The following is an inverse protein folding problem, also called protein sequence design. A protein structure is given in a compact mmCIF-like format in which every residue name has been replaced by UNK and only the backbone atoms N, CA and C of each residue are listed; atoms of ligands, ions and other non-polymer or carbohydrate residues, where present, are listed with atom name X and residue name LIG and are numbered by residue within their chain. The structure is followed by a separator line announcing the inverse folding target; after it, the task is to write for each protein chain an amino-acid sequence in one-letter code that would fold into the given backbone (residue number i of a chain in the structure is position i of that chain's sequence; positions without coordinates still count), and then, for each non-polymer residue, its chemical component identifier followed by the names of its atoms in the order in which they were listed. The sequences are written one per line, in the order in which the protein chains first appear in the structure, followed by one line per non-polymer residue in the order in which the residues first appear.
data_IF_895204440454
#
_entry.id   IF_895204440454
#
_cell.length_a   1.000
_cell.length_b   1.000
_cell.length_c   1.000
_cell.angle_alpha   90.00
_cell.angle_beta   90.00
_cell.angle_gamma   90.00
#
_symmetry.space_group_name_H-M   'P 1'
#
loop_
_entity.id
_entity.type
_entity.pdbx_description
1 polymer ?
#
# COMPACT_ATOMS: atom_id res chain seq x y z
N UNK A 1 3.03 1.55 40.52
CA UNK A 1 2.93 1.68 39.49
C UNK A 1 3.04 0.35 38.48
N UNK A 2 1.72 -0.17 37.78
CA UNK A 2 0.93 -1.15 37.51
C UNK A 2 1.70 -1.66 36.49
N UNK A 3 2.19 -3.01 36.69
CA UNK A 3 2.96 -4.19 35.77
C UNK A 3 2.70 -4.59 34.83
N UNK A 4 1.43 -3.42 34.26
CA UNK A 4 0.89 -4.34 33.14
C UNK A 4 1.50 -3.92 31.94
N UNK A 5 1.40 -4.53 30.67
CA UNK A 5 1.70 -4.24 29.55
C UNK A 5 3.27 -4.76 28.44
N UNK A 6 3.72 -6.01 29.29
CA UNK A 6 4.36 -6.68 29.03
C UNK A 6 4.08 -8.18 28.15
N UNK A 7 4.22 -7.61 26.70
CA UNK A 7 3.92 -9.47 26.01
C UNK A 7 5.26 -9.85 26.03
N UNK A 8 5.54 -11.03 26.59
CA UNK A 8 6.62 -11.85 25.74
C UNK A 8 6.02 -12.87 24.60
N UNK A 9 7.19 -12.51 23.48
CA UNK A 9 7.31 -13.22 22.45
C UNK A 9 8.15 -14.04 21.69
N UNK A 10 7.64 -15.16 22.08
CA UNK A 10 8.28 -16.52 21.62
C UNK A 10 10.11 -16.19 22.07
N UNK A 11 10.78 -18.42 22.18
CA UNK A 11 11.86 -17.93 22.20
C UNK A 11 12.23 -18.65 20.57
N UNK A 12 12.77 -18.17 19.85
CA UNK A 12 13.27 -18.37 18.34
C UNK A 12 14.85 -18.44 19.02
N UNK A 13 15.56 -19.92 18.54
CA UNK A 13 16.76 -20.24 19.21
C UNK A 13 17.18 -19.72 20.04
N UNK A 14 16.15 -20.09 21.56
CA UNK A 14 16.84 -19.54 23.19
C UNK A 14 16.77 -18.27 23.37
N UNK A 15 16.35 -17.09 22.38
CA UNK A 15 16.25 -15.50 22.37
C UNK A 15 14.91 -15.56 22.93
N UNK A 16 14.74 -14.57 23.81
CA UNK A 16 13.34 -13.81 24.20
C UNK A 16 13.47 -12.61 23.39
N UNK A 17 12.80 -11.59 23.69
CA UNK A 17 12.23 -10.48 23.27
C UNK A 17 10.99 -9.96 24.26
N UNK A 18 11.00 -8.86 25.10
CA UNK A 18 9.72 -8.69 25.25
C UNK A 18 9.66 -6.96 24.68
N UNK A 19 8.18 -7.37 24.01
CA UNK A 19 7.80 -5.89 23.52
C UNK A 19 6.56 -5.71 24.43
N UNK A 20 6.45 -3.96 24.07
CA UNK A 20 5.04 -3.20 24.44
C UNK A 20 3.93 -3.58 23.78
N UNK A 21 2.66 -3.61 23.73
CA UNK A 21 1.97 -3.47 22.89
C UNK A 21 1.81 -2.45 22.24
N UNK A 22 2.64 -1.33 22.08
CA UNK A 22 2.67 -0.30 21.31
C UNK A 22 3.60 -0.65 20.45
N UNK A 23 4.43 -1.45 20.83
CA UNK A 23 5.66 -2.26 19.34
C UNK A 23 5.15 -3.09 18.77
N UNK A 24 4.44 -4.03 19.60
CA UNK A 24 3.34 -4.93 18.72
C UNK A 24 2.55 -4.24 18.06
N UNK A 25 1.57 -3.48 17.88
CA UNK A 25 0.85 -2.71 17.10
C UNK A 25 1.16 -2.09 16.16
N UNK A 26 2.75 -1.33 16.20
CA UNK A 26 3.85 -0.73 15.48
C UNK A 26 4.22 -1.91 14.62
N UNK A 27 4.69 -3.05 14.47
CA UNK A 27 4.87 -4.14 14.08
C UNK A 27 3.61 -4.71 13.20
N UNK A 28 2.88 -4.52 13.94
CA UNK A 28 1.67 -5.41 12.67
C UNK A 28 1.04 -4.42 12.32
N UNK A 29 1.00 -3.02 12.25
CA UNK A 29 0.50 -1.81 11.34
C UNK A 29 1.48 -1.47 10.73
N UNK A 30 3.20 -1.70 10.35
CA UNK A 30 4.23 -2.17 9.02
C UNK A 30 3.91 -3.30 8.61
N UNK A 31 3.33 -4.27 8.93
CA UNK A 31 3.29 -5.40 8.26
C UNK A 31 2.00 -5.51 6.93
N UNK A 32 0.77 -4.83 7.77
CA UNK A 32 -0.42 -4.39 7.24
C UNK A 32 -0.01 -3.27 6.22
N UNK A 33 0.61 -2.15 5.94
CA UNK A 33 0.91 -1.54 5.03
C UNK A 33 1.56 -2.16 4.41
N UNK A 34 3.03 -3.17 4.50
CA UNK A 34 3.59 -3.87 3.46
C UNK A 34 2.75 -4.65 2.39
N UNK A 35 1.79 -5.55 2.82
CA UNK A 35 0.56 -6.35 2.04
C UNK A 35 0.17 -5.43 1.69
N UNK A 36 -0.46 -3.78 2.04
CA UNK A 36 -1.16 -3.35 1.24
C UNK A 36 0.06 -2.65 -0.07
N UNK A 37 1.03 -2.67 0.19
CA UNK A 37 1.99 -1.59 -1.20
C UNK A 37 1.68 -3.59 -2.05
N UNK A 38 2.10 -4.80 -1.36
CA UNK A 38 1.61 -5.41 -2.52
C UNK A 38 0.21 -5.87 -3.16
N UNK A 39 -0.55 -5.41 -2.52
CA UNK A 39 -1.93 -5.06 -3.20
C UNK A 39 -1.84 -4.05 -3.95
N UNK A 40 -1.70 -2.88 -3.61
CA UNK A 40 -1.21 -2.09 -4.62
C UNK A 40 -0.35 -2.19 -5.73
N UNK A 41 1.26 -2.72 -5.91
CA UNK A 41 1.45 -3.53 -7.04
C UNK A 41 0.61 -4.57 -8.05
N UNK A 42 0.24 -5.29 -7.46
CA UNK A 42 -0.89 -6.00 -8.04
C UNK A 42 -1.68 -5.40 -9.16
N UNK A 43 -2.29 -4.68 -8.61
CA UNK A 43 -3.46 -3.36 -9.04
C UNK A 43 -3.21 -2.86 -10.34
N UNK A 44 -1.81 -2.06 -9.71
CA UNK A 44 -1.15 -1.30 -11.11
C UNK A 44 -0.57 -2.32 -11.85
N UNK A 45 -0.13 -3.24 -12.09
CA UNK A 45 0.40 -4.76 -13.09
C UNK A 45 -0.52 -5.07 -13.28
N UNK A 46 -1.93 -4.96 -13.31
CA UNK A 46 -3.26 -5.71 -13.69
C UNK A 46 -3.85 -4.60 -14.38
N UNK A 47 -3.04 -3.23 -14.32
CA UNK A 47 -4.04 -1.77 -14.92
C UNK A 47 -3.27 -1.58 -15.68
N UNK A 48 -1.89 -1.70 -15.64
CA UNK A 48 -0.83 -1.06 -16.82
C UNK A 48 -0.78 -0.53 -17.90
N UNK A 49 -1.35 -1.90 -18.94
CA UNK A 49 -1.93 -1.02 -20.59
C UNK A 49 -2.63 -0.05 -20.17
N UNK A 50 -3.79 -0.05 -19.45
CA UNK A 50 -4.81 1.15 -19.70
C UNK A 50 -3.83 1.97 -19.34
N UNK A 51 -3.52 2.12 -17.97
CA UNK A 51 -2.98 3.67 -17.52
C UNK A 51 -1.45 3.95 -18.60
N UNK A 52 -0.97 3.27 -18.93
CA UNK A 52 -0.05 3.33 -20.51
C UNK A 52 -1.02 4.29 -21.71
N UNK A 53 -1.94 3.77 -21.84
CA UNK A 53 -2.22 4.03 -23.05
C UNK A 53 -3.33 5.89 -22.79
N UNK A 54 -4.32 5.73 -21.45
CA UNK A 54 -4.65 7.21 -20.97
C UNK A 54 -3.90 8.17 -20.18
N UNK A 55 -2.57 7.89 -19.93
CA UNK A 55 -1.66 8.81 -19.22
C UNK A 55 -0.03 8.67 -19.72
N UNK A 56 0.34 7.77 -20.60
CA UNK A 56 1.28 7.77 -20.80
C UNK A 56 2.74 6.94 -20.33
N UNK A 57 2.39 6.94 -18.65
CA UNK A 57 3.51 6.50 -17.87
C UNK A 57 3.84 4.74 -18.66
N UNK A 58 5.28 4.34 -18.55
CA UNK A 58 5.78 3.05 -18.65
C UNK A 58 5.26 2.24 -17.61
N UNK A 59 5.87 1.65 -17.51
CA UNK A 59 5.16 -0.20 -16.81
C UNK A 59 5.83 0.64 -15.41
N UNK A 60 7.23 0.43 -15.54
CA UNK A 60 8.31 0.76 -14.61
C UNK A 60 7.88 2.44 -13.59
N UNK A 61 7.17 3.25 -14.20
CA UNK A 61 6.90 4.34 -13.77
C UNK A 61 5.92 4.15 -13.12
N UNK A 62 4.70 3.67 -13.63
CA UNK A 62 3.15 3.04 -12.61
C UNK A 62 3.84 2.05 -11.74
N UNK A 63 4.55 1.30 -11.26
CA UNK A 63 4.93 0.85 -10.24
C UNK A 63 5.79 1.74 -8.83
N UNK A 64 6.14 2.31 -9.78
CA UNK A 64 6.64 3.52 -8.64
C UNK A 64 5.58 4.41 -7.87
N UNK A 65 4.41 4.24 -8.56
CA UNK A 65 3.67 4.86 -8.04
C UNK A 65 2.68 3.76 -6.26
N UNK A 66 3.16 2.82 -6.39
CA UNK A 66 2.43 1.45 -5.65
C UNK A 66 2.56 1.85 -4.05
N UNK A 67 3.55 2.63 -3.02
CA UNK A 67 3.41 2.79 -2.09
C UNK A 67 1.97 4.32 -1.74
N UNK A 68 2.06 5.08 -3.03
CA UNK A 68 1.61 6.37 -2.70
C UNK A 68 -0.14 5.61 -2.67
N UNK A 69 -0.10 5.04 -3.97
CA UNK A 69 -1.54 4.25 -3.81
C UNK A 69 -2.37 3.39 -2.92
N UNK A 70 -1.35 2.57 -1.78
CA UNK A 70 -1.87 2.13 -0.53
C UNK A 70 -2.05 3.27 -0.01
N UNK A 71 -1.50 3.67 0.62
CA UNK A 71 -1.75 5.01 1.57
C UNK A 71 -2.98 5.51 1.19
N UNK A 72 -3.37 6.12 -0.29
CA UNK A 72 -4.75 6.78 -0.57
C UNK A 72 -5.80 5.01 -0.49
N UNK A 73 -5.46 4.44 -0.35
CA UNK A 73 -6.56 3.42 -1.09
C UNK A 73 -6.68 2.91 0.96
N UNK A 74 -5.90 2.96 1.86
CA UNK A 74 -6.04 2.61 3.33
C UNK A 74 -7.10 4.20 3.95
N UNK A 75 -6.60 5.20 3.38
CA UNK A 75 -7.22 6.51 3.74
C UNK A 75 -8.76 6.69 3.26
N UNK A 76 -8.89 5.59 2.33
CA UNK A 76 -10.75 6.14 1.64
C UNK A 76 -10.87 4.68 1.78
N UNK A 77 -10.45 3.56 2.16
CA UNK A 77 -11.18 2.29 2.39
C UNK A 77 -12.64 2.72 2.35
N UNK A 78 -13.82 2.48 1.76
CA UNK A 78 -15.28 1.90 1.57
C UNK A 78 -15.62 0.74 2.01
N UNK A 79 -16.10 0.39 2.69
CA UNK A 79 -16.95 -0.96 3.03
C UNK A 79 -18.02 -1.45 2.19
N UNK A 80 -18.52 -0.29 1.76
CA UNK A 80 -19.82 -0.49 0.90
C UNK A 80 -19.43 -0.53 -0.34
N UNK A 81 -18.58 -0.59 -1.12
CA UNK A 81 -17.97 -0.50 -2.23
C UNK A 81 -17.16 -1.79 -2.35
N UNK A 82 -17.09 -2.54 -3.74
CA UNK A 82 -16.55 -3.70 -4.44
C UNK A 82 -14.92 -3.08 -3.68
N UNK A 83 -13.71 -3.67 -3.05
CA UNK A 83 -12.35 -3.75 -3.16
C UNK A 83 -12.20 -3.25 -4.54
N UNK A 84 -12.44 -4.13 -5.55
CA UNK A 84 -11.58 -3.97 -6.91
C UNK A 84 -12.22 -2.64 -7.33
N UNK A 85 -13.19 -1.97 -7.36
CA UNK A 85 -14.00 -1.27 -8.00
C UNK A 85 -12.95 0.32 -7.16
N UNK A 86 -12.82 -0.11 -5.60
CA UNK A 86 -12.13 1.16 -4.73
C UNK A 86 -10.95 1.10 -5.23
N UNK A 87 -10.17 0.38 -5.64
CA UNK A 87 -8.81 0.59 -5.90
C UNK A 87 -8.93 0.83 -7.34
N UNK A 88 -9.73 0.79 -8.50
CA UNK A 88 -9.94 1.59 -9.74
C UNK A 88 -9.80 2.91 -9.34
N UNK A 89 -10.78 3.09 -8.41
CA UNK A 89 -11.53 4.74 -8.17
C UNK A 89 -10.25 5.26 -7.73
N UNK A 90 -9.41 4.93 -6.76
CA UNK A 90 -8.31 5.28 -6.18
C UNK A 90 -6.73 5.55 -7.62
N UNK A 91 -6.88 4.67 -8.10
CA UNK A 91 -5.77 4.74 -9.36
C UNK A 91 -6.05 5.76 -10.40
N UNK A 92 -7.64 6.24 -10.69
CA UNK A 92 -8.58 7.11 -11.42
C UNK A 92 -7.67 8.15 -10.81
N UNK A 93 -8.17 8.54 -9.74
CA UNK A 93 -7.61 9.82 -8.58
C UNK A 93 -6.63 9.86 -9.07
N UNK A 94 -5.62 9.42 -8.43
CA UNK A 94 -4.04 9.18 -8.56
C UNK A 94 -3.55 9.90 -9.71
N UNK A 95 -3.96 9.24 -10.87
CA UNK A 95 -3.31 9.68 -12.09
C UNK A 95 -4.13 11.16 -13.17
N UNK A 96 -5.04 10.95 -12.65
CA UNK A 96 -6.04 12.53 -12.78
C UNK A 96 -4.61 13.52 -12.03
N UNK A 97 -4.61 13.06 -10.41
CA UNK A 97 -4.02 14.33 -10.15
C UNK A 97 -2.72 14.78 -10.82
N UNK A 98 -1.57 13.15 -11.06
CA UNK A 98 -0.38 13.50 -11.84
C UNK A 98 -0.34 14.39 -13.31
N UNK A 99 -1.11 14.08 -13.82
CA UNK A 99 -1.80 14.27 -15.35
C UNK A 99 -1.17 13.41 -16.19
N UNK A 100 -1.44 13.99 -17.58
CA UNK A 100 -0.94 13.08 -18.65
C UNK A 100 0.24 13.48 -18.75
N UNK A 101 1.36 12.56 -19.23
CA UNK A 101 2.61 12.87 -19.43
C UNK A 101 2.67 12.65 -21.15
N UNK A 102 3.25 13.91 -21.08
CA UNK A 102 3.40 14.38 -22.64
C UNK A 102 4.12 13.81 -23.25
N UNK A 103 3.74 12.55 -24.33
CA UNK A 103 5.20 11.96 -25.18
C UNK A 103 5.96 12.90 -25.81
N UNK A 104 7.77 12.59 -25.27
CA UNK A 104 8.55 13.04 -25.75
C UNK A 104 9.12 12.92 -26.83
N UNK A 105 7.98 12.86 -28.08
CA UNK A 105 8.37 12.06 -29.19
C UNK A 105 9.79 13.39 -30.14
N UNK A 106 10.66 13.05 -29.63
CA UNK A 106 12.22 14.12 -30.25
C UNK A 106 12.58 13.17 -31.45
#
# INVERSE_FOLDING_TARGET
MNSKNKIVVTSWNGKSWEMTPEQIEAAYRYKEHQYRIEDAENQLDGNADWIEEEYGYSHDEIMDFADELAERFEDKFDCNVSENDDWVARIIEMFDAAGRKESNDD
#
